data_IF_604960736980
#
_entry.id   IF_604960736980
#
_cell.length_a   1.000
_cell.length_b   1.000
_cell.length_c   1.000
_cell.angle_alpha   90.00
_cell.angle_beta   90.00
_cell.angle_gamma   90.00
#
_symmetry.space_group_name_H-M   'P 1'
#
loop_
_entity.id
_entity.type
_entity.pdbx_description
1 polymer ?
#
# COMPACT_ATOMS: atom_id res chain seq x y z
N UNK A 1 -34.18 -0.47 45.94
CA UNK A 1 -33.60 0.03 44.77
C UNK A 1 -32.78 -0.46 44.07
N UNK A 2 -32.99 -1.57 43.33
CA UNK A 2 -32.28 -3.25 42.86
C UNK A 2 -31.38 -2.01 41.81
N UNK A 3 -29.77 -2.42 41.49
CA UNK A 3 -29.23 -2.31 40.41
C UNK A 3 -28.98 -3.30 39.01
N UNK A 4 -29.96 -2.65 38.39
CA UNK A 4 -30.06 -3.80 37.07
C UNK A 4 -28.05 -4.30 36.96
N UNK A 5 -28.20 -5.31 36.41
CA UNK A 5 -26.62 -5.59 36.18
C UNK A 5 -25.98 -5.21 34.61
N UNK A 6 -25.07 -4.48 34.76
CA UNK A 6 -24.39 -4.05 33.03
C UNK A 6 -24.65 -5.34 32.31
N UNK A 7 -25.14 -5.64 31.14
CA UNK A 7 -24.75 -6.87 30.38
C UNK A 7 -23.45 -5.89 29.52
N UNK A 8 -22.36 -7.21 30.28
CA UNK A 8 -21.20 -6.83 29.51
C UNK A 8 -21.73 -7.14 27.78
N UNK A 9 -21.14 -6.33 26.76
CA UNK A 9 -21.81 -7.07 25.75
C UNK A 9 -20.62 -8.29 25.86
N UNK A 10 -21.24 -9.25 25.03
CA UNK A 10 -20.66 -10.34 25.10
C UNK A 10 -20.37 -10.51 23.99
N UNK A 11 -18.48 -10.29 22.96
CA UNK A 11 -18.33 -10.10 21.86
C UNK A 11 -18.28 -11.65 21.61
N UNK A 12 -18.92 -11.70 19.91
CA UNK A 12 -18.80 -12.94 19.80
C UNK A 12 -17.24 -13.30 19.83
N UNK A 13 -16.93 -14.43 19.53
CA UNK A 13 -15.41 -15.31 19.90
C UNK A 13 -14.96 -14.87 17.75
N UNK A 14 -15.98 -15.09 16.95
CA UNK A 14 -15.77 -14.48 15.90
C UNK A 14 -14.99 -13.23 16.08
N UNK A 15 -15.55 -12.33 16.11
CA UNK A 15 -15.54 -10.99 16.34
C UNK A 15 -14.26 -10.74 17.07
N UNK A 16 -13.87 -11.19 18.32
CA UNK A 16 -12.86 -11.36 18.82
C UNK A 16 -11.49 -11.43 18.14
N UNK A 17 -12.01 -12.82 17.27
CA UNK A 17 -10.78 -13.32 16.44
C UNK A 17 -10.63 -12.20 15.36
N UNK A 18 -11.21 -11.68 14.51
CA UNK A 18 -11.31 -11.06 13.36
C UNK A 18 -10.84 -9.21 14.12
N UNK A 19 -10.73 -9.09 15.23
CA UNK A 19 -10.51 -8.04 15.67
C UNK A 19 -9.00 -8.11 15.86
N UNK A 20 -8.57 -9.15 16.66
CA UNK A 20 -7.36 -9.27 16.77
C UNK A 20 -6.41 -9.54 15.31
N UNK A 21 -6.93 -10.04 14.49
CA UNK A 21 -6.42 -10.33 13.00
C UNK A 21 -6.32 -8.94 12.41
N UNK A 22 -6.84 -8.05 12.64
CA UNK A 22 -7.15 -6.62 12.12
C UNK A 22 -5.84 -5.76 12.89
N UNK A 23 -6.06 -5.87 14.07
CA UNK A 23 -5.21 -5.02 15.12
C UNK A 23 -3.41 -5.66 14.94
N UNK A 24 -3.56 -6.72 14.49
CA UNK A 24 -2.16 -7.76 14.17
C UNK A 24 -1.41 -7.21 13.07
N UNK A 25 -2.68 -7.11 11.95
CA UNK A 25 -2.24 -6.39 10.46
C UNK A 25 -1.86 -5.50 10.34
N UNK A 26 -2.92 -4.50 11.26
CA UNK A 26 -2.86 -2.96 11.49
C UNK A 26 -0.86 -2.40 11.91
N UNK A 27 -0.87 -3.91 13.32
CA UNK A 27 0.60 -3.54 14.03
C UNK A 27 1.70 -3.63 12.92
N UNK A 28 1.54 -4.76 12.76
CA UNK A 28 2.24 -5.36 11.09
C UNK A 28 2.73 -4.57 10.61
N UNK A 29 1.41 -3.45 9.57
CA UNK A 29 2.02 -2.50 8.71
C UNK A 29 2.56 -1.58 9.19
N UNK A 30 2.07 -0.70 10.65
CA UNK A 30 2.48 0.25 11.30
C UNK A 30 4.04 -0.37 11.75
N UNK A 31 4.45 -0.93 12.39
CA UNK A 31 5.95 -1.37 12.50
C UNK A 31 6.98 -2.09 11.45
N UNK A 32 6.48 -2.33 10.17
CA UNK A 32 7.28 -2.10 9.24
C UNK A 32 7.45 -0.67 8.61
N UNK A 33 6.21 0.35 8.51
CA UNK A 33 6.80 1.62 8.08
C UNK A 33 7.66 2.38 8.86
N UNK A 34 7.92 2.14 10.60
CA UNK A 34 8.76 2.73 11.32
C UNK A 34 9.92 2.29 10.87
N UNK A 35 10.41 1.05 11.11
CA UNK A 35 11.56 0.33 10.65
C UNK A 35 11.62 1.04 9.15
N UNK A 36 11.02 1.12 8.65
CA UNK A 36 11.57 1.59 7.26
C UNK A 36 12.16 2.96 7.36
N UNK A 37 11.58 4.09 8.14
CA UNK A 37 11.39 5.03 7.99
C UNK A 37 13.09 5.64 9.24
N UNK A 38 13.05 4.69 10.04
CA UNK A 38 14.27 4.78 10.69
C UNK A 38 15.40 4.05 10.47
N UNK A 39 15.21 3.14 9.46
CA UNK A 39 16.66 2.72 8.73
C UNK A 39 16.82 4.03 7.66
N UNK A 40 15.73 4.38 7.05
CA UNK A 40 16.24 5.73 5.88
C UNK A 40 16.83 7.35 7.19
N UNK A 41 16.88 7.52 7.94
CA UNK A 41 17.47 8.27 8.34
C UNK A 41 18.50 7.87 9.53
N UNK A 42 18.97 6.66 9.62
CA UNK A 42 19.88 6.08 9.91
C UNK A 42 21.04 5.59 9.42
N UNK A 43 20.91 5.40 7.76
CA UNK A 43 21.92 4.57 7.56
C UNK A 43 23.18 6.22 7.14
N UNK A 44 24.26 5.52 7.68
CA UNK A 44 25.76 6.15 7.72
C UNK A 44 26.17 5.70 5.96
N UNK A 45 25.54 5.30 5.27
CA UNK A 45 25.62 4.61 4.38
C UNK A 45 25.09 5.75 2.53
N UNK A 46 25.95 5.88 1.65
CA UNK A 46 26.04 6.48 1.16
C UNK A 46 24.93 5.14 0.01
N UNK A 47 23.22 5.49 -0.11
CA UNK A 47 22.46 4.82 -0.44
C UNK A 47 22.58 4.52 -1.63
N UNK A 48 22.89 3.84 -2.03
CA UNK A 48 22.45 3.43 -4.02
C UNK A 48 21.00 3.35 -4.30
N UNK A 49 20.23 3.96 -4.83
CA UNK A 49 18.69 3.49 -5.70
C UNK A 49 19.46 3.19 -6.81
N UNK A 50 18.71 1.35 -6.58
CA UNK A 50 18.96 0.92 -8.03
C UNK A 50 17.23 0.60 -8.62
N UNK A 51 17.15 0.71 -10.34
CA UNK A 51 15.99 1.12 -11.26
C UNK A 51 15.43 -0.71 -10.75
N UNK A 52 16.10 -1.55 -10.64
CA UNK A 52 15.72 -2.86 -10.36
C UNK A 52 15.00 -3.06 -8.63
N UNK A 53 15.55 -2.04 -8.06
CA UNK A 53 14.19 -2.19 -6.58
C UNK A 53 13.46 -1.09 -6.93
N UNK A 54 13.45 -0.71 -7.91
CA UNK A 54 11.99 0.21 -8.43
C UNK A 54 10.83 -0.58 -9.13
N UNK A 55 11.56 -1.48 -9.84
CA UNK A 55 10.50 -2.47 -10.60
C UNK A 55 10.47 -3.07 -9.79
N UNK A 56 10.94 -3.88 -8.79
CA UNK A 56 9.98 -4.52 -7.88
C UNK A 56 9.30 -4.22 -7.02
N UNK A 57 10.01 -3.11 -6.70
CA UNK A 57 8.85 -1.99 -5.83
C UNK A 57 7.15 -2.25 -6.82
N UNK A 58 7.14 -2.13 -8.05
CA UNK A 58 5.85 -1.89 -8.99
C UNK A 58 5.30 -3.02 -9.12
N UNK A 59 6.38 -4.61 -9.11
CA UNK A 59 5.62 -5.85 -9.07
C UNK A 59 4.94 -6.00 -7.52
N UNK A 60 5.47 -5.51 -6.38
CA UNK A 60 5.33 -5.55 -4.78
C UNK A 60 3.70 -5.40 -4.87
N UNK A 61 3.48 -3.80 -5.30
CA UNK A 61 2.30 -3.36 -5.62
C UNK A 61 1.03 -3.74 -6.34
N UNK A 62 1.67 -4.44 -7.45
CA UNK A 62 0.80 -4.77 -8.27
C UNK A 62 -0.12 -6.56 -7.90
N UNK A 63 1.03 -7.16 -6.61
CA UNK A 63 1.11 -8.50 -6.08
C UNK A 63 -0.14 -8.07 -5.00
N UNK A 64 0.16 -6.54 -4.20
CA UNK A 64 -0.84 -6.59 -3.14
C UNK A 64 -2.38 -5.89 -3.62
N UNK A 65 -2.34 -5.33 -5.12
CA UNK A 65 -3.36 -4.90 -5.43
C UNK A 65 -4.47 -5.95 -6.06
N UNK A 66 -3.59 -7.14 -6.41
CA UNK A 66 -4.23 -8.51 -6.71
C UNK A 66 -4.94 -9.35 -5.50
N UNK A 67 -3.96 -9.19 -4.55
CA UNK A 67 -4.36 -9.58 -3.48
C UNK A 67 -5.39 -9.27 -2.92
N UNK A 68 -5.79 -7.57 -2.37
CA UNK A 68 -6.50 -6.72 -2.81
C UNK A 68 -8.00 -7.51 -3.38
N UNK A 69 -7.82 -7.25 -5.07
CA UNK A 69 -9.27 -7.87 -5.61
C UNK A 69 -9.25 -9.07 -5.11
N UNK A 70 -9.38 -10.36 -4.98
CA UNK A 70 -9.23 -11.47 -4.57
C UNK A 70 -10.29 -11.78 -3.20
N UNK A 71 -9.73 -10.67 -2.13
CA UNK A 71 -10.07 -10.60 -0.95
C UNK A 71 -11.49 -9.69 -0.91
N UNK A 72 -11.79 -8.71 -1.69
CA UNK A 72 -12.83 -8.27 -2.03
C UNK A 72 -13.54 -8.87 -2.66
N UNK A 73 -13.42 -9.86 -3.69
CA UNK A 73 -14.50 -10.52 -4.50
C UNK A 73 -14.98 -12.12 -3.83
N UNK A 74 -13.57 -12.52 -2.86
CA UNK A 74 -14.39 -13.50 -1.99
C UNK A 74 -14.79 -14.09 -1.18
N UNK A 75 -14.02 -12.68 -0.08
CA UNK A 75 -15.12 -12.50 1.60
C UNK A 75 -14.40 -11.07 1.69
N UNK A 76 -16.26 -10.68 1.27
CA UNK A 76 -16.21 -9.00 1.84
C UNK A 76 -16.26 -8.74 3.31
N UNK A 77 -16.69 -9.87 4.62
CA UNK A 77 -16.44 -9.60 5.14
C UNK A 77 -15.17 -9.42 5.86
N UNK A 78 -14.24 -9.56 5.24
CA UNK A 78 -12.68 -9.23 5.54
C UNK A 78 -12.14 -7.98 5.71
N UNK A 79 -13.49 -7.02 5.34
CA UNK A 79 -12.79 -5.41 5.75
C UNK A 79 -11.54 -5.01 6.33
N UNK A 80 -11.26 -5.75 7.32
CA UNK A 80 -9.66 -4.76 7.95
C UNK A 80 -8.24 -5.05 7.35
N UNK A 81 -8.67 -6.12 6.70
CA UNK A 81 -7.57 -6.81 5.90
C UNK A 81 -7.69 -5.55 4.14
N UNK A 82 -8.35 -5.42 4.09
CA UNK A 82 -8.34 -4.48 2.86
C UNK A 82 -7.77 -3.24 2.94
N UNK A 83 -8.01 -2.77 4.24
CA UNK A 83 -7.89 -1.20 5.13
C UNK A 83 -6.09 -1.70 5.30
N UNK A 84 -5.64 -2.68 5.90
CA UNK A 84 -4.57 -3.25 5.73
C UNK A 84 -3.14 -3.34 4.45
N UNK A 85 -3.92 -3.80 3.17
CA UNK A 85 -3.65 -3.64 2.22
C UNK A 85 -3.23 -2.80 1.29
N UNK A 86 -4.59 -1.97 1.31
CA UNK A 86 -4.86 -0.83 0.99
C UNK A 86 -3.52 0.44 1.73
N UNK A 87 -3.36 0.14 2.56
CA UNK A 87 -2.40 0.71 3.54
C UNK A 87 -0.84 0.53 2.94
N UNK A 88 -0.79 -1.02 2.87
CA UNK A 88 0.66 -1.16 2.11
C UNK A 88 1.01 -0.94 1.00
N UNK A 89 -0.24 -0.95 0.01
CA UNK A 89 0.08 0.05 -1.56
C UNK A 89 0.17 1.45 -1.44
N UNK A 90 -0.19 2.59 -1.01
CA UNK A 90 -0.27 3.51 -0.97
C UNK A 90 1.65 3.96 -0.36
N UNK A 91 2.08 2.98 1.21
CA UNK A 91 3.15 3.26 1.58
C UNK A 91 4.02 2.78 0.55
N UNK A 92 3.70 2.22 0.03
CA UNK A 92 4.96 1.30 -1.24
C UNK A 92 4.91 2.49 -2.44
N UNK A 93 4.04 2.67 -2.94
CA UNK A 93 3.59 4.22 -3.95
C UNK A 93 4.25 5.31 -3.90
N UNK A 94 3.94 5.82 -2.08
CA UNK A 94 5.18 7.36 -1.54
C UNK A 94 6.60 6.56 -1.70
N UNK A 95 6.92 5.65 -1.08
CA UNK A 95 8.15 4.83 -1.44
C UNK A 95 9.08 5.09 -2.69
N UNK A 96 8.60 4.26 -3.68
CA UNK A 96 8.34 4.09 -5.28
C UNK A 96 8.42 5.92 -5.23
N UNK A 97 7.87 6.95 -5.75
CA UNK A 97 7.41 8.43 -5.73
C UNK A 97 8.77 8.69 -5.24
N UNK A 98 9.14 9.08 -3.27
CA UNK A 98 10.42 9.07 -3.47
C UNK A 98 11.74 8.65 -3.53
N UNK A 99 12.00 7.47 -3.75
CA UNK A 99 13.45 7.18 -4.78
C UNK A 99 13.14 7.47 -6.16
N UNK A 100 12.16 7.61 -6.89
CA UNK A 100 12.04 8.41 -7.97
C UNK A 100 13.07 10.05 -7.95
N UNK A 101 12.56 10.69 -7.49
CA UNK A 101 13.15 11.92 -7.24
C UNK A 101 14.58 11.82 -7.25
N UNK A 102 15.63 11.23 -6.85
CA UNK A 102 17.09 10.87 -6.84
C UNK A 102 17.27 10.78 -8.49
N UNK A 103 16.34 10.60 -9.38
CA UNK A 103 17.04 10.61 -10.52
C UNK A 103 16.74 12.13 -11.40
N UNK A 104 17.55 11.87 -12.07
CA UNK A 104 17.11 13.26 -13.50
C UNK A 104 16.04 13.72 -13.98
N UNK A 105 15.58 14.95 -13.64
CA UNK A 105 14.59 15.22 -13.50
C UNK A 105 14.06 15.24 -15.09
N UNK A 106 14.87 15.31 -16.21
CA UNK A 106 13.88 14.82 -17.41
C UNK A 106 14.06 13.23 -17.75
N UNK A 107 14.61 11.98 -17.25
CA UNK A 107 14.06 10.77 -17.01
C UNK A 107 12.92 10.66 -16.69
N UNK A 108 12.97 11.39 -15.33
CA UNK A 108 11.15 10.95 -14.70
C UNK A 108 10.17 11.86 -14.61
N UNK A 109 9.79 12.70 -15.82
CA UNK A 109 9.15 13.89 -15.78
C UNK A 109 8.03 13.29 -16.18
N UNK A 110 7.88 11.91 -16.78
CA UNK A 110 7.07 11.35 -17.27
C UNK A 110 5.88 10.27 -16.42
N UNK A 111 7.25 9.60 -15.72
CA UNK A 111 6.88 8.93 -14.68
C UNK A 111 6.03 9.20 -13.53
N UNK A 112 6.27 10.10 -13.25
CA UNK A 112 6.05 11.12 -12.10
C UNK A 112 4.37 11.57 -12.25
N UNK A 113 3.85 11.86 -13.09
CA UNK A 113 2.35 11.98 -12.92
C UNK A 113 1.18 10.99 -13.13
N UNK A 114 1.89 9.84 -13.32
CA UNK A 114 1.49 8.46 -13.48
C UNK A 114 1.22 7.88 -12.29
N UNK A 115 2.48 7.99 -11.36
CA UNK A 115 2.54 7.79 -9.88
C UNK A 115 1.83 8.39 -8.81
N UNK A 116 1.90 9.78 -9.25
CA UNK A 116 1.14 10.82 -8.51
C UNK A 116 -0.69 11.10 -8.59
N UNK A 117 -0.88 10.29 -9.61
CA UNK A 117 -2.66 10.09 -10.30
C UNK A 117 -2.77 8.58 -9.28
N UNK A 118 -1.72 7.62 -9.37
CA UNK A 118 -1.71 6.16 -8.41
C UNK A 118 -2.27 6.96 -6.72
N UNK A 119 -1.10 7.76 -6.61
CA UNK A 119 -1.20 8.19 -4.99
C UNK A 119 -2.32 8.93 -4.81
N UNK A 120 -3.17 9.98 -5.55
CA UNK A 120 -3.70 10.54 -5.27
C UNK A 120 -5.22 9.72 -4.92
N UNK A 121 -5.21 8.50 -5.75
CA UNK A 121 -6.34 7.72 -5.84
C UNK A 121 -6.24 6.60 -4.49
N UNK A 122 -5.40 6.49 -4.20
CA UNK A 122 -5.00 5.86 -3.00
C UNK A 122 -5.08 6.28 -1.33
N UNK A 123 -4.58 7.79 -1.47
CA UNK A 123 -4.81 8.70 -0.65
C UNK A 123 -6.63 8.90 0.06
N UNK A 124 -7.22 7.90 -0.83
CA UNK A 124 -8.75 8.13 -0.13
C UNK A 124 -9.33 6.67 0.63
N UNK A 125 -8.08 5.90 0.75
CA UNK A 125 -8.01 4.49 1.58
C UNK A 125 -9.12 4.60 2.84
N UNK A 126 -8.92 5.90 3.69
CA UNK A 126 -9.62 5.64 4.74
C UNK A 126 -10.94 6.20 4.44
N UNK A 127 -11.84 6.72 3.68
CA UNK A 127 -12.90 7.06 3.04
C UNK A 127 -13.87 5.90 3.26
N UNK A 128 -14.88 6.52 3.32
CA UNK A 128 -16.15 4.84 3.91
C UNK A 128 -16.43 4.05 2.45
N UNK A 129 -17.14 5.23 1.35
CA UNK A 129 -16.79 4.62 0.28
C UNK A 129 -15.91 3.94 -1.08
N UNK A 130 -14.62 4.41 -0.45
CA UNK A 130 -13.60 4.09 -1.04
C UNK A 130 -13.70 2.21 -1.53
N UNK A 131 -14.41 1.19 -0.29
CA UNK A 131 -14.04 0.01 -0.82
C UNK A 131 -15.26 -0.68 -1.44
N UNK A 132 -16.02 0.18 -2.87
CA UNK A 132 -17.01 -0.11 -3.82
C UNK A 132 -16.23 -1.07 -4.75
N UNK A 133 -17.27 -1.18 -5.79
CA UNK A 133 -17.39 -2.21 -6.70
C UNK A 133 -16.51 -1.22 -7.56
N UNK A 134 -16.51 -0.12 -8.06
CA UNK A 134 -15.38 0.77 -8.53
C UNK A 134 -14.15 0.53 -8.28
N UNK A 135 -13.58 0.21 -6.91
CA UNK A 135 -12.40 -0.07 -6.51
C UNK A 135 -12.22 -1.24 -7.51
N UNK A 136 -12.90 -2.45 -7.16
CA UNK A 136 -12.77 -3.76 -8.14
C UNK A 136 -12.39 -4.13 -9.11
N UNK A 137 -13.64 -2.49 -10.35
CA UNK A 137 -13.27 -2.56 -11.33
C UNK A 137 -11.55 -1.81 -11.66
N UNK A 138 -11.21 -1.26 -10.96
CA UNK A 138 -10.05 -0.65 -11.03
C UNK A 138 -8.90 -1.40 -10.76
N UNK A 139 -9.24 -2.23 -9.97
CA UNK A 139 -8.23 -3.44 -9.20
C UNK A 139 -7.98 -4.86 -10.52
N UNK A 140 -8.79 -4.72 -10.76
CA UNK A 140 -8.99 -5.79 -12.15
C UNK A 140 -7.98 -5.07 -13.29
N UNK A 141 -8.14 -4.11 -13.90
CA UNK A 141 -7.91 -3.05 -14.63
C UNK A 141 -6.71 -2.33 -14.92
N UNK A 142 -7.23 -1.07 -14.38
CA UNK A 142 -6.56 0.22 -14.39
C UNK A 142 -5.22 0.18 -14.05
N UNK A 143 -5.22 -0.03 -12.37
CA UNK A 143 -4.38 0.03 -11.57
C UNK A 143 -3.08 -0.84 -12.03
N UNK A 144 -3.53 -2.33 -12.60
CA UNK A 144 -2.39 -2.95 -13.21
C UNK A 144 -1.36 -2.48 -14.17
N UNK A 145 -2.47 -2.19 -14.95
CA UNK A 145 -2.13 -1.62 -16.17
C UNK A 145 -1.03 -0.48 -15.82
N UNK A 146 -2.10 0.47 -15.07
CA UNK A 146 -0.86 1.81 -15.15
C UNK A 146 0.64 1.17 -14.10
N UNK A 147 0.49 0.39 -13.31
CA UNK A 147 1.79 -0.24 -13.08
C UNK A 147 2.80 -0.68 -13.52
N UNK A 148 2.05 -1.27 -14.84
CA UNK A 148 3.10 -1.99 -15.89
C UNK A 148 3.33 -1.00 -16.55
N UNK A 149 2.66 0.48 -16.71
CA UNK A 149 3.47 1.02 -17.80
C UNK A 149 4.37 1.99 -17.00
N UNK A 150 4.50 2.58 -15.68
CA UNK A 150 5.39 2.59 -14.54
C UNK A 150 6.08 1.69 -14.69
N UNK A 151 6.25 0.70 -14.51
CA UNK A 151 7.34 -0.47 -14.32
C UNK A 151 8.30 -0.54 -15.44
N UNK A 152 7.27 -0.32 -16.97
CA UNK A 152 8.07 -0.20 -18.22
C UNK A 152 9.07 0.67 -18.31
N UNK A 153 8.76 2.23 -18.11
CA UNK A 153 9.40 3.24 -18.15
C UNK A 153 10.39 3.55 -16.82
N UNK A 154 10.49 2.62 -15.33
CA UNK A 154 11.46 2.55 -14.36
C UNK A 154 12.49 1.37 -15.20
N UNK A 155 12.30 0.53 -16.49
CA UNK A 155 13.23 -0.17 -16.59
C UNK A 155 14.29 0.47 -17.88
N UNK A 156 13.74 1.65 -17.87
CA UNK A 156 15.02 2.43 -19.07
C UNK A 156 15.21 3.42 -18.30
N UNK A 157 15.54 3.35 -16.88
CA UNK A 157 16.16 4.35 -15.71
C UNK A 157 17.97 3.95 -16.35
N UNK A 158 18.33 5.01 -15.74
CA UNK A 158 19.75 4.58 -15.05
C UNK A 158 20.00 3.48 -14.14
N UNK A 159 20.80 2.73 -14.44
CA UNK A 159 20.52 1.00 -13.74
C UNK A 159 20.99 1.80 -11.81
N UNK A 160 21.53 2.53 -11.35
CA UNK A 160 21.81 2.92 -10.04
C UNK A 160 21.86 4.21 -10.21
N UNK A 161 21.63 4.92 -8.95
CA UNK A 161 21.55 6.41 -8.83
C UNK A 161 22.57 6.75 -7.27
N UNK A 162 23.26 6.93 -6.91
CA UNK A 162 24.24 7.23 -5.82
C UNK A 162 23.37 8.72 -4.61
N UNK A 163 23.12 8.36 -3.61
CA UNK A 163 21.98 9.60 -2.75
C UNK A 163 23.33 9.76 -1.90
#
# INVERSE_FOLDING_TARGET
MERKPRRMAKIEPSNALRFAAATSALTLTTSRKLIRNFRYYRSDAPGSISSRDLAKLCRDIRRNAFSLYNLMEHDPDSSPFFVSLAGEINDQLEELHRKLLFFDPDHISDIIPLIDRQRTFWNRLTEEDFYNRELLGSLENEIPNTLTEIENKITLLPEKVSI
#
